data_IF_040327464040
#
_entry.id   IF_040327464040
#
_cell.length_a   1.000
_cell.length_b   1.000
_cell.length_c   1.000
_cell.angle_alpha   90.00
_cell.angle_beta   90.00
_cell.angle_gamma   90.00
#
_symmetry.space_group_name_H-M   'P 1'
#
loop_
_entity.id
_entity.type
_entity.pdbx_description
1 polymer ?
#
# COMPACT_ATOMS: atom_id res chain seq x y z
N UNK A 1 26.33 -29.51 25.83
CA UNK A 1 25.40 -30.12 24.78
C UNK A 1 24.28 -29.62 24.52
N UNK A 2 23.71 -28.65 25.50
CA UNK A 2 22.28 -27.40 25.42
C UNK A 2 22.53 -26.61 23.86
N UNK A 3 23.28 -25.91 24.56
CA UNK A 3 24.14 -24.41 22.87
C UNK A 3 24.19 -25.43 21.86
N UNK A 4 24.64 -26.57 21.56
CA UNK A 4 24.77 -27.18 20.53
C UNK A 4 23.36 -27.28 19.92
N UNK A 5 22.46 -28.18 20.60
CA UNK A 5 21.58 -28.70 20.32
C UNK A 5 20.37 -27.67 19.59
N UNK A 6 20.83 -26.38 20.25
CA UNK A 6 19.65 -24.62 20.01
C UNK A 6 20.67 -24.46 18.93
N UNK A 7 21.88 -24.33 18.44
CA UNK A 7 22.81 -23.68 17.55
C UNK A 7 21.79 -24.52 15.65
N UNK A 8 21.68 -26.18 16.12
CA UNK A 8 21.07 -26.94 15.33
C UNK A 8 19.88 -26.83 14.95
N UNK A 9 19.11 -26.37 15.71
CA UNK A 9 17.41 -26.26 15.69
C UNK A 9 17.12 -25.00 15.00
N UNK A 10 17.89 -23.91 15.51
CA UNK A 10 18.17 -22.33 14.58
C UNK A 10 18.55 -22.68 13.19
N UNK A 11 19.87 -23.35 12.73
CA UNK A 11 19.94 -23.58 11.40
C UNK A 11 18.88 -24.50 10.96
N UNK A 12 18.07 -25.00 11.46
CA UNK A 12 16.93 -26.14 11.14
C UNK A 12 16.03 -25.20 10.80
N UNK A 13 15.36 -24.37 11.50
CA UNK A 13 14.46 -23.40 11.09
C UNK A 13 14.65 -22.36 9.75
N UNK A 14 15.86 -21.87 9.80
CA UNK A 14 16.11 -20.85 8.88
C UNK A 14 16.24 -22.10 7.58
N UNK A 15 16.97 -22.93 7.22
CA UNK A 15 16.74 -23.58 6.11
C UNK A 15 15.16 -24.48 5.74
N UNK A 16 14.51 -24.45 6.96
CA UNK A 16 13.01 -24.76 6.69
C UNK A 16 11.85 -23.85 6.33
N UNK A 17 12.55 -22.08 6.42
CA UNK A 17 11.86 -20.93 6.43
C UNK A 17 11.86 -21.25 4.44
N UNK A 18 13.17 -21.21 3.99
CA UNK A 18 13.48 -21.39 3.06
C UNK A 18 13.57 -22.91 2.24
N UNK A 19 13.37 -23.62 3.02
CA UNK A 19 12.51 -24.85 1.71
C UNK A 19 11.30 -24.65 1.69
N UNK A 20 10.33 -23.84 2.57
CA UNK A 20 8.91 -23.77 2.75
C UNK A 20 8.54 -22.71 1.30
N UNK A 21 9.62 -21.37 1.43
CA UNK A 21 9.30 -20.14 0.34
C UNK A 21 9.96 -20.92 -1.05
N UNK A 22 11.12 -22.16 -1.27
CA UNK A 22 11.06 -22.76 -2.17
C UNK A 22 9.84 -23.93 -2.56
N UNK A 23 9.66 -24.75 -1.36
CA UNK A 23 8.40 -25.25 -1.65
C UNK A 23 6.85 -24.44 -2.00
N UNK A 24 6.43 -23.84 -1.74
CA UNK A 24 5.32 -22.72 -2.34
C UNK A 24 5.33 -22.15 -3.69
N UNK A 25 7.58 -21.25 -4.15
CA UNK A 25 8.06 -21.68 -5.57
C UNK A 25 7.13 -22.90 -6.42
N UNK A 26 7.84 -24.45 -6.14
CA UNK A 26 7.54 -25.27 -6.21
C UNK A 26 6.04 -25.51 -6.43
N UNK A 27 5.33 -25.01 -5.50
CA UNK A 27 4.10 -25.66 -5.46
C UNK A 27 3.06 -24.49 -6.39
N UNK A 28 3.67 -23.35 -7.05
CA UNK A 28 3.75 -22.68 -8.35
C UNK A 28 4.04 -22.95 -9.67
N UNK A 29 5.34 -23.17 -9.48
CA UNK A 29 5.80 -24.15 -10.75
C UNK A 29 5.42 -25.25 -10.78
N UNK A 30 5.07 -26.22 -10.20
CA UNK A 30 4.22 -27.63 -10.38
C UNK A 30 2.85 -27.40 -11.06
N UNK A 31 2.56 -26.35 -11.41
CA UNK A 31 1.15 -26.13 -11.97
C UNK A 31 1.26 -25.80 -13.63
N UNK A 32 2.28 -25.17 -14.08
CA UNK A 32 3.13 -25.16 -15.46
C UNK A 32 2.44 -26.02 -15.92
N UNK A 33 1.73 -26.37 -17.45
CA UNK A 33 1.40 -27.40 -17.84
C UNK A 33 2.85 -28.36 -17.90
N UNK A 34 2.46 -29.31 -17.46
CA UNK A 34 3.22 -30.71 -18.01
C UNK A 34 3.61 -31.06 -19.42
N UNK A 35 4.57 -30.82 -20.01
CA UNK A 35 5.18 -31.31 -21.14
C UNK A 35 6.37 -32.18 -20.35
N UNK A 36 6.28 -33.28 -20.49
CA UNK A 36 6.60 -34.93 -19.82
C UNK A 36 7.27 -35.16 -18.31
N UNK A 37 6.27 -35.89 -18.25
CA UNK A 37 6.21 -37.10 -17.19
C UNK A 37 7.65 -37.08 -16.82
N UNK A 38 7.36 -37.47 -15.38
CA UNK A 38 7.41 -38.96 -14.64
C UNK A 38 9.25 -38.86 -13.89
N UNK A 39 9.61 -38.03 -13.03
CA UNK A 39 11.31 -37.96 -12.55
C UNK A 39 10.48 -37.25 -11.05
N UNK A 40 10.26 -38.06 -10.03
CA UNK A 40 10.59 -37.38 -9.12
C UNK A 40 11.83 -36.20 -9.08
N UNK A 41 11.76 -35.26 -9.37
CA UNK A 41 13.35 -34.15 -9.29
C UNK A 41 13.74 -34.32 -7.53
N UNK A 42 15.04 -34.70 -8.18
CA UNK A 42 16.15 -34.59 -6.96
C UNK A 42 16.47 -33.03 -6.46
N UNK A 43 16.31 -33.07 -5.00
CA UNK A 43 16.12 -31.77 -4.81
C UNK A 43 17.74 -31.13 -4.43
N UNK A 44 18.57 -31.88 -5.16
CA UNK A 44 20.10 -31.44 -4.97
C UNK A 44 20.19 -31.23 -6.91
N UNK A 45 19.70 -31.32 -7.94
CA UNK A 45 19.60 -31.61 -9.16
C UNK A 45 18.94 -29.89 -9.66
N UNK A 46 18.19 -29.33 -8.85
CA UNK A 46 17.47 -27.86 -9.56
C UNK A 46 18.64 -26.75 -9.39
N UNK A 47 18.79 -25.69 -10.35
CA UNK A 47 19.58 -24.81 -10.51
C UNK A 47 19.76 -24.17 -9.29
N UNK A 48 20.63 -23.96 -8.50
CA UNK A 48 20.77 -22.88 -7.62
C UNK A 48 20.36 -21.94 -8.13
N UNK A 49 18.92 -20.95 -7.43
CA UNK A 49 18.14 -20.39 -7.56
C UNK A 49 19.10 -18.92 -6.48
N UNK A 50 19.65 -18.63 -7.68
CA UNK A 50 20.76 -17.07 -7.24
C UNK A 50 19.16 -15.76 -7.28
N UNK A 51 18.46 -15.59 -6.47
CA UNK A 51 18.13 -14.28 -6.10
C UNK A 51 18.95 -13.01 -6.13
N UNK A 52 18.61 -12.19 -6.94
CA UNK A 52 19.22 -11.27 -7.23
C UNK A 52 18.15 -9.67 -7.25
N UNK A 53 17.75 -9.08 -6.06
CA UNK A 53 17.33 -7.76 -5.97
C UNK A 53 17.31 -6.90 -7.78
N UNK A 54 18.60 -6.46 -7.66
CA UNK A 54 18.22 -5.78 -8.45
C UNK A 54 18.01 -6.29 -9.97
N UNK A 55 18.09 -7.16 -10.40
CA UNK A 55 17.84 -8.61 -11.67
C UNK A 55 16.48 -8.99 -11.62
N UNK A 56 15.76 -9.12 -10.70
CA UNK A 56 14.73 -9.67 -9.92
C UNK A 56 13.35 -8.56 -10.18
N UNK A 57 13.68 -7.36 -9.48
CA UNK A 57 13.37 -5.98 -9.90
C UNK A 57 13.47 -5.35 -11.21
N UNK A 58 14.25 -5.55 -11.93
CA UNK A 58 14.15 -5.34 -13.46
C UNK A 58 13.33 -5.82 -14.12
N UNK A 59 13.48 -7.50 -14.13
CA UNK A 59 12.54 -8.71 -14.69
C UNK A 59 10.98 -8.25 -14.29
N UNK A 60 10.89 -7.86 -13.05
CA UNK A 60 9.72 -7.71 -12.58
C UNK A 60 8.68 -6.51 -13.37
N UNK A 61 9.97 -5.61 -13.67
CA UNK A 61 9.66 -3.88 -14.26
C UNK A 61 9.17 -4.55 -15.47
N UNK A 62 9.97 -5.06 -16.72
CA UNK A 62 9.82 -5.19 -17.80
C UNK A 62 8.64 -5.87 -17.65
N UNK A 63 7.91 -6.96 -17.41
CA UNK A 63 6.72 -8.00 -17.42
C UNK A 63 5.53 -6.91 -17.00
N UNK A 64 5.62 -6.19 -15.99
CA UNK A 64 4.80 -5.21 -15.70
C UNK A 64 4.11 -3.79 -17.07
N UNK A 65 5.67 -3.62 -17.96
CA UNK A 65 5.64 -2.16 -18.52
C UNK A 65 4.78 -2.35 -19.78
N UNK A 66 4.77 -3.48 -20.37
CA UNK A 66 3.84 -4.02 -21.70
C UNK A 66 2.07 -3.46 -21.20
N UNK A 67 2.14 -3.23 -20.25
CA UNK A 67 0.30 -3.12 -20.27
C UNK A 67 -0.19 -1.64 -20.31
N UNK A 68 -1.11 -1.31 -20.85
CA UNK A 68 -1.65 -0.10 -20.88
C UNK A 68 -1.63 0.13 -19.15
N UNK A 69 -1.66 1.37 -18.81
CA UNK A 69 -1.68 1.83 -17.07
C UNK A 69 -3.31 2.10 -16.97
N UNK A 70 -3.77 1.89 -17.49
CA UNK A 70 -5.34 2.86 -17.35
C UNK A 70 -5.92 1.48 -16.91
N UNK A 71 -5.83 0.23 -17.81
CA UNK A 71 -6.47 -1.15 -17.47
C UNK A 71 -5.66 -1.80 -16.54
N UNK A 72 -4.12 -1.87 -16.39
CA UNK A 72 -3.58 -2.28 -15.47
C UNK A 72 -4.19 -1.67 -13.91
N UNK A 73 -3.81 -0.37 -13.75
CA UNK A 73 -4.15 0.35 -12.39
C UNK A 73 -5.34 -0.02 -11.91
N UNK A 74 -6.36 -0.33 -13.20
CA UNK A 74 -8.02 -0.75 -12.67
C UNK A 74 -7.98 -1.95 -12.36
N UNK A 75 -7.47 -2.71 -12.27
CA UNK A 75 -6.74 -3.73 -12.36
C UNK A 75 -6.47 -4.53 -10.61
N UNK A 76 -5.37 -3.52 -10.55
CA UNK A 76 -4.82 -3.21 -9.42
C UNK A 76 -5.91 -2.62 -8.33
N UNK A 77 -6.64 -1.60 -8.64
CA UNK A 77 -7.51 -1.27 -7.55
C UNK A 77 -8.48 -2.31 -7.97
N UNK A 78 -9.30 -2.90 -7.97
CA UNK A 78 -10.08 -4.08 -7.92
C UNK A 78 -9.37 -4.83 -6.83
N UNK A 79 -8.17 -5.40 -7.28
CA UNK A 79 -7.51 -6.50 -6.30
C UNK A 79 -7.21 -5.79 -5.12
N UNK A 80 -6.79 -4.47 -4.71
CA UNK A 80 -7.08 -4.30 -3.85
C UNK A 80 -8.02 -3.85 -2.57
N UNK A 81 -8.88 -3.82 -3.15
CA UNK A 81 -10.57 -3.42 -2.72
C UNK A 81 -10.74 -5.02 -2.63
N UNK A 82 -9.98 -5.49 -2.93
CA UNK A 82 -10.82 -7.32 -2.43
C UNK A 82 -10.35 -7.74 -1.27
N UNK A 83 -9.10 -7.17 -0.88
CA UNK A 83 -8.00 -7.85 0.21
C UNK A 83 -8.75 -7.75 1.66
N UNK A 84 -10.18 -7.27 1.77
CA UNK A 84 -10.88 -7.49 3.06
C UNK A 84 -10.78 -8.68 3.77
N UNK A 85 -10.26 -9.82 3.80
CA UNK A 85 -10.34 -11.30 4.17
C UNK A 85 -8.89 -11.54 4.73
N UNK A 86 -7.88 -11.68 5.08
CA UNK A 86 -6.89 -12.06 5.51
C UNK A 86 -6.90 -13.78 5.20
N UNK A 87 -6.44 -14.03 4.51
CA UNK A 87 -5.90 -15.72 4.54
C UNK A 87 -6.79 -16.69 3.21
N UNK A 88 -7.44 -15.97 2.36
CA UNK A 88 -8.33 -16.70 1.32
C UNK A 88 -6.74 -16.96 0.86
N UNK A 89 -6.61 -18.21 0.17
CA UNK A 89 -5.77 -18.98 -1.39
C UNK A 89 -7.03 -18.90 -2.20
N UNK A 90 -6.75 -17.34 -2.59
CA UNK A 90 -7.99 -17.01 -4.09
C UNK A 90 -7.31 -16.79 -4.92
N UNK A 91 -6.73 -17.33 -6.15
CA UNK A 91 -6.57 -16.30 -7.58
C UNK A 91 -7.56 -15.48 -7.36
N UNK A 92 -6.85 -13.90 -7.63
CA UNK A 92 -5.18 -13.73 -7.84
C UNK A 92 -4.35 -13.71 -6.53
N UNK A 93 -4.46 -13.63 -5.55
CA UNK A 93 -3.63 -13.32 -4.40
C UNK A 93 -2.37 -14.54 -4.66
N UNK A 94 -2.81 -15.56 -4.65
CA UNK A 94 -2.07 -17.05 -5.03
C UNK A 94 -0.62 -16.74 -4.72
N UNK A 95 0.10 -16.68 -3.40
CA UNK A 95 1.57 -16.32 -3.87
C UNK A 95 2.20 -15.22 -3.08
N UNK A 96 1.07 -14.13 -3.01
CA UNK A 96 1.30 -12.87 -2.81
C UNK A 96 1.50 -13.08 -0.70
N UNK A 97 2.68 -12.36 -0.36
CA UNK A 97 3.08 -12.40 0.94
C UNK A 97 2.67 -11.25 1.86
N UNK A 98 2.95 -10.26 1.31
CA UNK A 98 2.31 -8.67 1.25
C UNK A 98 1.29 -8.62 0.22
N UNK A 99 -0.01 -9.05 0.07
CA UNK A 99 -0.86 -8.40 -1.01
C UNK A 99 -0.92 -6.84 -1.61
N UNK A 100 -1.50 -6.30 -0.48
CA UNK A 100 -1.56 -4.72 -0.64
C UNK A 100 -0.17 -4.07 -1.02
N UNK A 101 1.04 -4.21 -0.49
CA UNK A 101 2.36 -3.67 -1.10
C UNK A 101 2.77 -4.24 -2.18
N UNK A 102 2.95 -5.33 -2.13
CA UNK A 102 2.86 -5.82 -3.53
C UNK A 102 2.09 -5.27 -5.21
N UNK A 103 0.56 -5.61 -4.90
CA UNK A 103 -0.09 -4.75 -5.89
C UNK A 103 0.42 -3.25 -5.56
N UNK A 104 0.97 -2.73 -4.73
CA UNK A 104 1.27 -1.17 -4.75
C UNK A 104 2.37 -0.75 -5.68
N UNK A 105 3.01 -1.78 -5.41
CA UNK A 105 4.88 -1.82 -5.78
C UNK A 105 4.22 -2.11 -7.79
N UNK A 106 3.33 -3.05 -7.79
CA UNK A 106 3.13 -3.21 -9.12
C UNK A 106 2.63 -2.28 -10.27
N UNK A 107 1.72 -2.07 -9.55
CA UNK A 107 1.39 -0.83 -10.25
C UNK A 107 1.95 0.99 -10.43
N UNK A 108 3.20 0.81 -9.45
CA UNK A 108 3.83 1.88 -9.51
C UNK A 108 5.01 1.60 -10.21
N UNK A 109 5.36 0.26 -10.60
CA UNK A 109 6.33 -0.31 -11.58
C UNK A 109 5.76 -0.31 -13.16
N UNK A 110 4.24 -0.64 -13.10
CA UNK A 110 3.95 0.17 -14.82
C UNK A 110 3.96 1.73 -14.42
N UNK A 111 3.13 1.95 -14.00
CA UNK A 111 3.22 3.53 -14.78
C UNK A 111 4.49 4.20 -14.80
N UNK A 112 5.48 3.91 -13.75
CA UNK A 112 6.58 4.64 -14.08
C UNK A 112 7.37 4.22 -15.35
N UNK A 113 6.65 3.03 -15.98
CA UNK A 113 7.48 2.66 -16.97
C UNK A 113 7.43 3.49 -18.09
N UNK A 114 8.46 3.21 -19.54
CA UNK A 114 7.86 4.18 -20.51
C UNK A 114 6.63 3.67 -21.09
N UNK A 115 5.90 4.71 -22.35
CA UNK A 115 4.82 4.56 -22.81
C UNK A 115 5.09 3.90 -23.93
N UNK A 116 6.00 3.88 -24.55
CA UNK A 116 6.63 2.97 -25.98
C UNK A 116 6.56 1.62 -25.68
N UNK A 117 6.73 0.99 -24.24
CA UNK A 117 6.80 -0.29 -24.16
C UNK A 117 5.69 -1.20 -24.21
N UNK A 118 4.17 -0.07 -24.28
CA UNK A 118 2.91 -0.95 -24.22
C UNK A 118 2.45 -1.60 -25.45
N UNK A 119 2.14 -3.05 -25.42
CA UNK A 119 1.99 -3.43 -26.20
C UNK A 119 0.75 -4.76 -25.93
N UNK A 120 0.55 -4.73 -25.04
CA UNK A 120 -1.27 -4.94 -24.38
C UNK A 120 -1.99 -4.30 -23.71
N UNK A 121 -2.96 -4.21 -23.73
CA UNK A 121 -4.23 -3.72 -23.50
C UNK A 121 -4.30 -4.03 -21.65
N UNK A 122 -4.64 -4.79 -21.45
CA UNK A 122 -4.88 -5.56 -20.17
C UNK A 122 -4.14 -6.84 -19.77
N UNK A 123 -4.31 -6.96 -18.41
CA UNK A 123 -3.90 -8.52 -17.72
C UNK A 123 -4.96 -9.34 -17.65
N UNK A 124 -5.18 -10.10 -17.98
CA UNK A 124 -6.03 -11.54 -17.62
C UNK A 124 -5.18 -12.26 -16.27
N UNK A 125 -6.06 -12.04 -15.28
CA UNK A 125 -5.49 -12.61 -13.78
C UNK A 125 -5.70 -13.54 -13.86
N UNK A 126 -5.98 -14.66 -15.16
CA UNK A 126 -6.27 -15.79 -14.94
C UNK A 126 -5.53 -16.46 -15.93
N UNK A 127 -4.47 -15.71 -16.35
CA UNK A 127 -3.63 -16.19 -17.77
C UNK A 127 -2.43 -16.24 -17.32
N UNK A 128 -1.11 -17.25 -18.17
CA UNK A 128 -0.38 -17.15 -17.38
C UNK A 128 1.19 -16.18 -17.15
N UNK A 129 0.44 -14.85 -17.86
CA UNK A 129 1.24 -13.32 -17.60
C UNK A 129 0.72 -13.26 -15.69
N UNK A 130 0.12 -12.96 -15.66
CA UNK A 130 -0.50 -12.40 -14.19
C UNK A 130 0.66 -13.52 -13.08
N UNK A 131 0.25 -14.96 -13.87
CA UNK A 131 1.04 -15.77 -12.85
C UNK A 131 2.83 -15.19 -12.41
N UNK A 132 2.80 -14.90 -13.68
CA UNK A 132 4.35 -14.98 -14.09
C UNK A 132 4.81 -13.02 -12.94
N UNK A 133 3.87 -12.35 -13.40
CA UNK A 133 4.35 -11.38 -12.96
C UNK A 133 4.17 -11.51 -11.22
N UNK A 134 3.13 -12.66 -10.72
CA UNK A 134 3.15 -12.82 -9.36
C UNK A 134 4.21 -13.65 -8.39
N UNK A 135 5.04 -14.88 -9.50
CA UNK A 135 6.03 -15.17 -9.43
C UNK A 135 7.25 -14.04 -9.52
N UNK A 136 7.23 -13.43 -10.19
CA UNK A 136 8.56 -12.95 -9.96
C UNK A 136 8.71 -11.31 -8.96
N UNK A 137 7.29 -11.26 -8.67
CA UNK A 137 7.08 -10.46 -6.92
C UNK A 137 7.67 -11.37 -6.14
N UNK A 138 7.54 -12.43 -6.08
CA UNK A 138 8.10 -13.56 -5.13
C UNK A 138 8.89 -13.27 -4.88
N UNK A 139 9.92 -13.48 -6.01
CA UNK A 139 11.31 -13.55 -5.89
C UNK A 139 11.60 -12.54 -5.73
N UNK A 140 11.51 -11.15 -6.20
CA UNK A 140 11.65 -9.72 -5.52
C UNK A 140 12.50 -9.79 -4.01
N UNK A 141 11.06 -10.23 -3.88
CA UNK A 141 10.94 -10.24 -1.79
C UNK A 141 11.60 -11.26 -1.57
N UNK A 142 12.33 -12.09 -1.92
CA UNK A 142 13.17 -13.45 -1.90
C UNK A 142 14.11 -12.82 -2.02
N UNK A 143 14.52 -12.52 -2.53
CA UNK A 143 15.77 -11.99 -2.70
C UNK A 143 16.57 -10.93 -1.96
N UNK A 144 15.87 -10.08 -0.78
CA UNK A 144 16.19 -9.11 -0.16
C UNK A 144 16.31 -10.05 1.37
N UNK A 145 15.94 -11.39 1.51
CA UNK A 145 16.21 -12.30 2.48
C UNK A 145 17.80 -12.55 1.73
N UNK A 146 17.58 -13.13 0.86
CA UNK A 146 18.73 -14.04 0.35
C UNK A 146 20.02 -13.38 0.31
N UNK A 147 19.98 -11.80 0.15
CA UNK A 147 20.69 -11.11 0.48
C UNK A 147 20.97 -10.78 2.33
N UNK A 148 20.22 -10.98 2.59
CA UNK A 148 20.38 -11.23 4.59
C UNK A 148 21.06 -11.99 4.81
N UNK A 149 21.25 -13.36 4.08
CA UNK A 149 21.46 -14.52 4.78
C UNK A 149 22.68 -14.79 4.92
N UNK A 150 23.86 -15.79 5.85
CA UNK A 150 24.97 -15.45 5.57
C UNK A 150 25.42 -16.95 4.65
N UNK A 151 26.49 -16.61 4.37
CA UNK A 151 26.43 -17.61 3.30
C UNK A 151 27.15 -18.81 3.97
N UNK A 152 27.44 -19.90 3.55
CA UNK A 152 27.61 -21.18 4.03
C UNK A 152 29.15 -21.52 4.77
N UNK A 153 29.20 -21.63 6.23
CA UNK A 153 30.10 -21.52 6.82
C UNK A 153 30.76 -20.43 8.01
N UNK A 154 30.04 -19.08 7.27
CA UNK A 154 30.35 -17.94 7.88
C UNK A 154 29.05 -17.59 9.00
N UNK A 155 28.83 -18.66 10.11
CA UNK A 155 27.92 -18.30 11.02
C UNK A 155 28.14 -18.07 12.54
N UNK A 156 28.11 -16.68 12.89
CA UNK A 156 28.27 -16.42 14.60
C UNK A 156 27.19 -16.88 15.10
N UNK A 157 26.88 -16.82 16.49
CA UNK A 157 25.98 -16.37 17.10
C UNK A 157 25.65 -14.30 16.95
N UNK A 158 26.32 -13.99 16.80
CA UNK A 158 26.46 -12.75 16.96
C UNK A 158 25.38 -11.90 15.63
N UNK A 159 25.87 -12.92 14.43
CA UNK A 159 24.56 -12.56 13.41
C UNK A 159 23.71 -12.98 13.51
N UNK A 160 23.56 -13.63 14.27
CA UNK A 160 22.01 -14.76 14.41
C UNK A 160 21.09 -13.77 15.48
N UNK A 161 21.60 -13.36 16.26
CA UNK A 161 20.98 -11.90 17.39
C UNK A 161 20.77 -10.80 16.88
N UNK A 162 21.66 -10.65 15.57
CA UNK A 162 21.01 -9.49 14.41
C UNK A 162 19.90 -9.80 13.69
N UNK A 163 20.34 -11.15 12.86
CA UNK A 163 19.27 -11.09 11.94
C UNK A 163 17.74 -11.47 13.19
N UNK A 164 17.90 -11.85 14.36
CA UNK A 164 16.82 -12.12 14.74
C UNK A 164 16.07 -10.58 15.15
N UNK A 165 16.91 -10.01 15.22
CA UNK A 165 16.43 -7.97 15.61
C UNK A 165 16.26 -7.56 14.28
N UNK A 166 16.71 -7.93 13.22
CA UNK A 166 16.65 -6.72 12.07
C UNK A 166 15.74 -7.42 11.00
N UNK A 167 15.42 -8.61 10.66
CA UNK A 167 14.46 -9.44 10.03
C UNK A 167 13.04 -9.18 10.56
N UNK A 168 12.53 -9.09 11.41
CA UNK A 168 11.22 -8.93 12.15
C UNK A 168 10.67 -7.36 11.94
N UNK A 169 11.59 -6.38 11.90
CA UNK A 169 11.97 -4.66 11.49
C UNK A 169 11.60 -4.51 9.94
N UNK A 170 12.72 -5.50 9.20
CA UNK A 170 11.99 -5.78 7.97
C UNK A 170 11.12 -6.55 7.07
N UNK A 171 10.54 -7.07 7.72
CA UNK A 171 9.09 -7.64 7.46
C UNK A 171 8.28 -6.32 7.90
N UNK A 172 8.36 -6.41 9.33
CA UNK A 172 7.14 -5.28 8.95
C UNK A 172 6.92 -3.80 8.47
N UNK A 173 7.97 -3.94 7.75
CA UNK A 173 7.56 -2.77 6.60
C UNK A 173 7.27 -3.77 5.20
N UNK A 174 6.89 -4.54 5.34
CA UNK A 174 6.91 -5.02 3.73
C UNK A 174 5.31 -5.31 3.86
N UNK A 175 5.03 -5.94 5.48
CA UNK A 175 4.36 -6.79 5.64
C UNK A 175 2.61 -6.00 6.42
N UNK A 176 3.29 -4.75 7.34
CA UNK A 176 2.37 -3.40 7.67
C UNK A 176 1.87 -2.40 6.46
N UNK A 177 0.44 -2.28 6.27
CA UNK A 177 0.17 -1.07 5.82
C UNK A 177 -0.59 0.17 7.13
N UNK A 178 -1.20 0.86 6.16
CA UNK A 178 -1.73 2.10 7.75
C UNK A 178 -3.26 1.35 8.00
N UNK A 179 -2.84 1.30 9.22
CA UNK A 179 -4.38 0.36 10.00
C UNK A 179 -4.99 1.64 10.45
N UNK A 180 -5.37 2.85 10.17
CA UNK A 180 -5.56 4.01 11.05
C UNK A 180 -7.29 4.00 9.89
N UNK A 181 -8.05 4.05 10.86
CA UNK A 181 -10.08 4.29 9.95
C UNK A 181 -9.40 5.68 9.46
N UNK A 182 -10.38 5.83 8.16
CA UNK A 182 -10.48 6.80 7.06
C UNK A 182 -10.72 8.29 8.14
N UNK A 183 -11.49 8.21 8.60
CA UNK A 183 -11.82 9.42 9.98
C UNK A 183 -11.04 9.71 10.70
N UNK A 184 -10.16 8.93 11.42
CA UNK A 184 -9.16 9.00 12.05
C UNK A 184 -7.88 10.15 11.53
N UNK A 185 -8.21 9.72 9.81
CA UNK A 185 -6.41 10.47 9.03
C UNK A 185 -7.59 11.76 8.54
N UNK A 186 -8.58 11.84 8.49
CA UNK A 186 -9.32 13.07 8.22
C UNK A 186 -9.44 14.21 9.15
N UNK A 187 -9.13 13.57 10.23
CA UNK A 187 -9.39 14.46 11.61
C UNK A 187 -7.79 15.24 11.85
N UNK A 188 -6.92 14.04 11.94
CA UNK A 188 -5.94 14.23 11.61
C UNK A 188 -5.48 15.73 10.35
N UNK A 189 -5.45 15.60 9.23
CA UNK A 189 -5.41 16.45 8.35
C UNK A 189 -6.08 17.57 8.68
N UNK A 190 -7.08 17.45 9.05
CA UNK A 190 -8.26 19.26 9.73
C UNK A 190 -6.87 19.72 10.55
N UNK A 191 -7.07 18.65 11.66
CA UNK A 191 -6.69 19.65 13.27
C UNK A 191 -5.42 19.99 13.07
N UNK A 192 -4.46 19.26 12.30
CA UNK A 192 -3.23 19.44 12.72
C UNK A 192 -2.48 20.88 11.47
N UNK A 193 -3.75 21.28 10.01
CA UNK A 193 -2.82 22.10 9.30
C UNK A 193 -4.16 23.26 9.05
N UNK A 194 -5.24 22.88 9.45
CA UNK A 194 -5.90 24.28 9.55
C UNK A 194 -5.54 25.65 10.13
N UNK A 195 -4.58 25.56 11.23
CA UNK A 195 -3.77 26.17 12.05
C UNK A 195 -2.82 27.11 10.76
N UNK A 196 -2.70 26.28 9.77
CA UNK A 196 -1.72 26.83 8.91
C UNK A 196 -2.35 27.02 7.58
N UNK A 197 -3.12 26.95 7.35
CA UNK A 197 -3.82 27.27 6.24
C UNK A 197 -3.49 28.58 5.23
N UNK A 198 -3.27 29.28 5.86
CA UNK A 198 -2.72 30.78 5.36
C UNK A 198 -1.20 30.31 4.58
N UNK A 199 -0.41 29.58 4.67
CA UNK A 199 1.37 29.15 4.02
C UNK A 199 0.78 28.11 3.10
N UNK A 200 -0.32 27.30 3.49
CA UNK A 200 -0.88 25.98 2.92
C UNK A 200 -1.35 26.76 1.31
N UNK A 201 -2.38 27.83 1.28
CA UNK A 201 -2.74 28.57 0.51
C UNK A 201 -2.01 29.05 0.07
N UNK A 202 -0.78 29.82 0.24
CA UNK A 202 -0.27 30.81 -0.29
C UNK A 202 0.89 29.97 -1.13
N UNK A 203 0.96 28.14 -1.26
CA UNK A 203 1.99 27.49 -1.98
C UNK A 203 1.38 27.03 -2.67
N UNK A 204 -0.24 26.80 -2.08
CA UNK A 204 -0.55 25.67 -3.26
C UNK A 204 -1.67 25.91 -3.96
N UNK A 205 -2.74 27.10 -2.98
CA UNK A 205 -3.54 27.39 -3.85
C UNK A 205 -4.41 27.03 -3.39
N UNK A 206 -4.57 26.30 -2.72
CA UNK A 206 -5.72 25.40 -1.71
C UNK A 206 -6.06 25.48 0.07
N UNK A 207 -7.08 25.54 0.65
CA UNK A 207 -7.09 25.46 1.56
C UNK A 207 -7.23 23.68 2.64
N UNK A 208 -6.77 23.51 4.03
CA UNK A 208 -7.31 22.50 4.41
C UNK A 208 -8.77 21.62 3.84
N UNK A 209 -9.54 22.58 4.07
CA UNK A 209 -10.82 22.71 4.13
C UNK A 209 -11.34 21.85 2.50
N UNK A 210 -10.51 22.37 1.42
CA UNK A 210 -10.52 22.25 -0.06
C UNK A 210 -9.95 20.82 -0.59
N UNK A 211 -8.92 20.79 -0.06
CA UNK A 211 -8.39 18.96 0.10
C UNK A 211 -9.31 18.25 0.81
N UNK A 212 -9.60 18.21 2.02
CA UNK A 212 -10.55 17.29 2.29
C UNK A 212 -11.97 17.55 1.89
N UNK A 213 -12.71 18.75 1.44
CA UNK A 213 -14.09 18.47 1.10
C UNK A 213 -13.65 17.70 -0.39
N UNK A 214 -12.65 17.98 -1.30
CA UNK A 214 -12.64 17.32 -2.86
C UNK A 214 -12.35 15.73 -2.80
N UNK A 215 -11.43 15.26 -1.44
CA UNK A 215 -11.73 14.06 -0.88
C UNK A 215 -12.96 13.48 -0.79
N UNK A 216 -13.65 13.95 0.12
CA UNK A 216 -15.04 13.37 0.62
C UNK A 216 -16.07 13.66 -0.22
N UNK A 217 -16.10 14.15 -1.72
CA UNK A 217 -16.55 14.15 -2.63
C UNK A 217 -16.13 13.33 -3.63
N UNK A 218 -14.96 12.47 -3.63
CA UNK A 218 -14.16 11.69 -4.36
C UNK A 218 -14.68 10.00 -3.91
N UNK A 219 -14.74 10.23 -2.80
CA UNK A 219 -14.77 9.40 -1.55
C UNK A 219 -16.54 8.86 -2.00
N UNK A 220 -17.45 10.05 -2.09
CA UNK A 220 -18.82 9.41 -2.20
C UNK A 220 -19.19 9.41 -3.33
N UNK A 221 -18.79 9.82 -4.68
CA UNK A 221 -19.03 9.85 -5.70
C UNK A 221 -18.25 7.74 -6.24
N UNK A 222 -17.12 7.67 -5.55
CA UNK A 222 -16.83 6.55 -5.54
C UNK A 222 -17.85 5.26 -5.00
N UNK A 223 -18.44 5.26 -3.57
CA UNK A 223 -19.02 4.60 -3.47
C UNK A 223 -20.20 4.65 -3.61
N UNK A 224 -21.23 5.64 -4.29
CA UNK A 224 -22.25 5.39 -5.12
C UNK A 224 -22.04 4.40 -6.42
N UNK A 225 -20.84 4.71 -7.48
CA UNK A 225 -20.63 3.88 -8.37
C UNK A 225 -20.60 2.66 -7.85
N UNK A 226 -19.82 2.23 -6.82
CA UNK A 226 -20.17 0.64 -5.86
C UNK A 226 -20.84 0.12 -5.68
N UNK A 227 -21.97 0.97 -5.64
CA UNK A 227 -23.22 0.49 -5.40
C UNK A 227 -24.28 0.29 -6.66
N UNK A 228 -23.53 0.83 -7.96
CA UNK A 228 -24.57 1.24 -9.08
C UNK A 228 -24.99 0.20 -9.66
N UNK A 229 -24.51 -1.46 -9.51
CA UNK A 229 -24.92 -2.44 -10.10
C UNK A 229 -25.82 -3.24 -9.57
N UNK A 230 -26.19 -2.92 -8.03
CA UNK A 230 -27.16 -3.27 -7.23
C UNK A 230 -28.26 -2.36 -7.38
N UNK A 231 -27.76 -0.82 -7.47
CA UNK A 231 -28.98 0.20 -7.61
C UNK A 231 -29.74 -0.28 -8.47
N UNK A 232 -29.09 -0.39 -10.07
CA UNK A 232 -29.87 -0.98 -11.10
C UNK A 232 -30.48 -1.96 -11.28
N UNK A 233 -30.16 -3.04 -10.84
CA UNK A 233 -30.88 -4.25 -10.80
C UNK A 233 -31.68 -4.23 -9.51
N UNK A 234 -32.12 -3.97 -8.79
CA UNK A 234 -32.72 -3.17 -8.26
C UNK A 234 -34.28 -2.21 -9.03
N UNK A 235 -33.64 -1.15 -9.24
CA UNK A 235 -34.55 -0.37 -9.62
C UNK A 235 -35.13 -0.25 -10.77
N UNK A 236 -34.32 -1.04 -11.99
CA UNK A 236 -34.43 -1.16 -13.19
C UNK A 236 -35.35 -2.52 -13.97
N UNK A 237 -36.79 -2.21 -14.78
CA UNK A 237 -37.51 -3.53 -14.94
C UNK A 237 -36.67 -3.96 -15.86
N UNK A 238 -36.22 -3.25 -17.15
CA UNK A 238 -35.19 -3.67 -18.18
C UNK A 238 -34.20 -4.26 -17.68
N UNK A 239 -33.72 -3.89 -16.78
CA UNK A 239 -32.42 -4.76 -16.68
C UNK A 239 -32.80 -6.47 -16.10
N UNK A 240 -34.11 -6.11 -14.95
CA UNK A 240 -34.36 -7.56 -14.60
C UNK A 240 -34.95 -8.23 -15.68
N UNK A 241 -35.35 -7.47 -16.55
CA UNK A 241 -35.67 -8.65 -17.80
C UNK A 241 -34.71 -9.20 -18.31
N UNK A 242 -33.43 -8.31 -19.21
CA UNK A 242 -32.34 -8.59 -19.83
C UNK A 242 -31.48 -9.82 -19.13
N UNK A 243 -31.36 -9.55 -17.27
CA UNK A 243 -30.89 -10.48 -16.98
C UNK A 243 -31.77 -12.43 -16.86
N UNK A 244 -33.12 -12.11 -16.67
CA UNK A 244 -33.80 -13.23 -17.48
C UNK A 244 -33.82 -13.50 -18.72
N UNK A 245 -33.86 -12.75 -19.58
CA UNK A 245 -33.29 -13.16 -20.74
C UNK A 245 -31.78 -13.57 -20.86
N UNK A 246 -31.00 -13.27 -20.28
CA UNK A 246 -29.59 -14.03 -20.55
C UNK A 246 -29.65 -15.16 -19.43
N UNK A 247 -30.70 -16.24 -18.97
CA UNK A 247 -31.10 -16.68 -17.95
C UNK A 247 -29.45 -16.72 -16.93
N UNK A 248 -29.39 -15.39 -16.08
CA UNK A 248 -28.56 -15.07 -14.94
C UNK A 248 -27.25 -15.19 -14.98
N UNK A 249 -26.63 -15.53 -16.78
CA UNK A 249 -25.26 -15.12 -17.05
C UNK A 249 -24.91 -13.58 -16.57
N UNK A 250 -23.68 -13.39 -16.16
CA UNK A 250 -23.06 -12.13 -16.16
C UNK A 250 -23.25 -11.00 -16.79
N UNK A 251 -23.40 -9.72 -16.19
CA UNK A 251 -23.60 -8.83 -17.29
C UNK A 251 -22.45 -8.40 -18.38
N UNK A 252 -21.14 -8.82 -17.68
CA UNK A 252 -20.20 -8.58 -18.97
C UNK A 252 -20.23 -9.37 -19.85
N UNK A 253 -21.22 -10.67 -20.23
CA UNK A 253 -21.22 -11.30 -20.94
C UNK A 253 -22.68 -11.27 -22.26
N UNK A 254 -23.29 -10.04 -21.95
CA UNK A 254 -24.46 -9.53 -22.36
C UNK A 254 -24.23 -8.80 -23.88
N UNK A 255 -24.53 -9.87 -25.11
CA UNK A 255 -24.77 -8.99 -26.22
C UNK A 255 -26.32 -8.22 -26.10
N UNK A 256 -26.34 -7.14 -25.39
CA UNK A 256 -27.14 -6.06 -25.29
C UNK A 256 -26.93 -5.13 -27.13
N UNK A 257 -28.02 -5.23 -27.94
CA UNK A 257 -28.30 -4.65 -28.65
C UNK A 257 -29.39 -3.38 -28.55
N UNK A 258 -30.11 -3.28 -27.72
CA UNK A 258 -31.07 -2.03 -27.00
C UNK A 258 -30.19 -0.89 -26.79
N UNK A 259 -30.63 0.15 -26.47
CA UNK A 259 -30.55 1.55 -26.43
C UNK A 259 -30.57 2.16 -24.76
N UNK A 260 -31.52 1.06 -24.05
CA UNK A 260 -31.87 1.36 -22.56
C UNK A 260 -30.54 2.31 -22.05
N UNK A 261 -30.71 2.97 -21.45
CA UNK A 261 -29.27 3.45 -21.20
C UNK A 261 -28.94 3.09 -19.45
N UNK A 262 -30.00 2.47 -18.76
CA UNK A 262 -29.65 1.62 -17.67
C UNK A 262 -29.03 0.15 -17.35
N UNK A 263 -29.53 -0.40 -18.85
CA UNK A 263 -29.22 -1.48 -18.99
C UNK A 263 -27.36 -1.45 -19.85
N UNK A 264 -26.91 -0.59 -20.21
CA UNK A 264 -25.85 -0.26 -21.07
C UNK A 264 -24.82 0.57 -19.71
N UNK A 265 -25.51 1.11 -19.28
CA UNK A 265 -24.50 1.47 -17.87
C UNK A 265 -24.03 0.00 -16.74
N UNK A 266 -25.39 -0.79 -16.78
CA UNK A 266 -24.95 -2.23 -15.73
C UNK A 266 -23.65 -2.91 -16.78
N UNK A 267 -23.98 -3.14 -18.24
CA UNK A 267 -22.70 -3.77 -19.01
C UNK A 267 -21.62 -3.22 -18.77
N UNK A 268 -21.33 -1.72 -19.07
CA UNK A 268 -20.36 -1.30 -19.27
C UNK A 268 -19.61 -1.55 -17.99
N UNK A 269 -20.14 -0.90 -16.29
CA UNK A 269 -19.99 -1.53 -15.20
C UNK A 269 -19.10 -2.56 -15.00
N UNK A 270 -19.68 -3.59 -15.95
CA UNK A 270 -19.61 -5.02 -15.75
C UNK A 270 -17.90 -5.49 -16.63
N UNK A 271 -18.22 -4.55 -17.86
CA UNK A 271 -17.01 -4.70 -18.71
C UNK A 271 -15.39 -3.99 -18.96
N UNK A 272 -16.19 -2.53 -18.20
CA UNK A 272 -14.94 -1.76 -17.72
C UNK A 272 -14.38 -1.61 -16.57
N UNK A 273 -13.30 -2.30 -16.61
CA UNK A 273 -12.53 -2.31 -14.77
C UNK A 273 -12.35 -0.53 -14.62
N UNK A 274 -12.10 -0.01 -14.76
CA UNK A 274 -12.01 1.71 -14.42
C UNK A 274 -13.31 1.93 -13.74
N UNK A 275 -14.32 1.50 -14.42
CA UNK A 275 -16.24 2.91 -13.85
C UNK A 275 -15.82 2.68 -12.53
N UNK A 276 -15.59 1.74 -11.40
CA UNK A 276 -15.71 1.40 -10.48
C UNK A 276 -14.62 2.80 -9.35
N UNK A 277 -13.66 3.06 -10.15
CA UNK A 277 -12.66 4.04 -9.29
C UNK A 277 -12.75 5.13 -10.14
N UNK A 278 -13.60 5.65 -10.38
CA UNK A 278 -13.09 7.02 -11.74
C UNK A 278 -14.33 7.64 -11.11
N UNK A 279 -14.53 9.19 -10.35
CA UNK A 279 -15.29 9.55 -9.51
C UNK A 279 -16.06 10.32 -10.74
N UNK A 280 -17.50 10.91 -10.36
CA UNK A 280 -18.50 11.40 -11.19
C UNK A 280 -17.81 12.99 -11.04
N UNK A 281 -16.71 13.47 -12.07
CA UNK A 281 -16.58 14.52 -12.13
C UNK A 281 -17.94 15.59 -12.45
N UNK A 282 -18.96 15.62 -12.77
CA UNK A 282 -20.05 16.58 -12.70
C UNK A 282 -20.61 16.76 -11.05
N UNK A 283 -20.50 15.69 -10.70
CA UNK A 283 -20.94 16.11 -9.11
C UNK A 283 -19.73 16.63 -8.20
N UNK A 284 -18.45 16.71 -8.39
CA UNK A 284 -17.52 17.54 -8.02
C UNK A 284 -17.49 18.80 -8.43
N UNK A 285 -18.07 19.37 -9.58
CA UNK A 285 -18.05 20.24 -10.22
C UNK A 285 -18.97 21.55 -9.91
N UNK A 286 -20.58 20.78 -9.04
CA UNK A 286 -21.30 21.02 -8.44
C UNK A 286 -21.28 21.66 -6.99
N UNK A 287 -20.35 21.28 -6.67
CA UNK A 287 -19.80 21.23 -4.72
C UNK A 287 -18.34 22.37 -4.91
N UNK A 288 -17.21 22.19 -6.04
CA UNK A 288 -15.99 22.68 -5.83
C UNK A 288 -15.58 23.38 -7.61
N UNK A 289 -15.14 24.71 -7.12
CA UNK A 289 -14.57 25.50 -8.15
C UNK A 289 -13.93 24.39 -9.37
N UNK A 290 -13.89 24.55 -10.33
CA UNK A 290 -12.99 23.80 -11.63
C UNK A 290 -11.12 24.08 -11.17
N UNK A 291 -11.15 25.34 -10.61
CA UNK A 291 -9.90 25.82 -10.66
C UNK A 291 -9.35 25.46 -9.66
N UNK A 292 -10.37 24.98 -8.67
CA UNK A 292 -9.59 24.36 -7.62
C UNK A 292 -9.57 22.96 -7.68
N UNK A 293 -10.23 21.89 -8.83
CA UNK A 293 -10.23 20.72 -8.80
C UNK A 293 -9.10 20.56 -10.08
N UNK A 294 -8.92 21.31 -10.78
CA UNK A 294 -7.35 21.06 -11.74
C UNK A 294 -6.18 21.16 -10.74
N UNK A 295 -6.36 22.01 -9.76
CA UNK A 295 -4.94 22.21 -8.66
C UNK A 295 -5.04 20.85 -8.21
N UNK A 296 -6.01 20.57 -7.37
CA UNK A 296 -6.43 19.19 -6.79
C UNK A 296 -5.67 17.81 -7.25
N UNK A 297 -5.98 18.00 -8.66
CA UNK A 297 -5.74 16.64 -9.50
C UNK A 297 -4.39 16.64 -10.05
N UNK A 298 -3.82 18.00 -10.48
CA UNK A 298 -2.14 18.06 -10.95
C UNK A 298 -1.55 17.89 -10.10
N UNK A 299 -1.92 18.20 -8.21
CA UNK A 299 -0.78 17.70 -7.26
C UNK A 299 -0.78 16.26 -7.18
N UNK A 300 -1.75 15.65 -7.09
CA UNK A 300 -2.21 14.05 -7.37
C UNK A 300 -2.24 12.63 -7.87
N UNK A 301 -2.54 14.01 -9.79
CA UNK A 301 -2.16 12.26 -10.60
C UNK A 301 -0.64 12.06 -10.79
N UNK A 302 -0.36 10.94 -10.81
CA UNK A 302 0.92 10.53 -11.35
C UNK A 302 0.79 10.15 -13.18
N UNK A 303 1.74 10.66 -14.04
CA UNK A 303 1.25 9.74 -15.34
C UNK A 303 2.83 9.36 -15.45
N UNK A 304 2.10 8.45 -16.60
CA UNK A 304 3.13 7.23 -16.98
C UNK A 304 4.44 7.84 -16.91
N UNK A 305 5.52 7.15 -17.08
CA UNK A 305 6.86 7.40 -16.78
C UNK A 305 7.55 8.21 -16.50
N UNK A 306 6.62 9.14 -15.54
CA UNK A 306 7.52 9.66 -14.55
C UNK A 306 7.83 9.06 -13.18
N UNK A 307 9.41 9.37 -12.70
CA UNK A 307 10.26 8.53 -11.84
C UNK A 307 11.13 6.87 -12.91
N UNK A 308 11.71 7.05 -13.96
CA UNK A 308 11.66 6.29 -15.01
C UNK A 308 12.91 5.08 -14.15
N UNK A 309 13.44 5.51 -13.21
CA UNK A 309 14.64 5.26 -12.26
C UNK A 309 13.75 4.10 -10.97
N UNK A 310 12.51 4.13 -10.99
CA UNK A 310 11.82 3.65 -9.73
C UNK A 310 11.81 1.97 -10.04
N UNK A 311 12.12 1.06 -8.88
CA UNK A 311 12.49 -0.29 -9.13
C UNK A 311 12.38 -1.18 -7.85
N UNK A 312 12.40 -0.55 -6.71
CA UNK A 312 12.80 -0.92 -5.83
C UNK A 312 11.15 -1.04 -4.99
N UNK A 313 11.70 -2.45 -4.43
CA UNK A 313 9.85 -2.19 -3.52
C UNK A 313 10.18 -1.07 -2.27
N UNK A 314 11.48 -1.13 -1.48
CA UNK A 314 12.30 -0.32 -0.65
C UNK A 314 11.96 1.27 -0.57
N UNK A 315 11.90 1.47 -2.00
CA UNK A 315 11.90 3.06 -2.57
C UNK A 315 9.88 3.77 -1.74
N UNK A 316 10.34 4.87 -2.20
CA UNK A 316 9.01 5.32 -1.48
C UNK A 316 8.36 5.15 -3.11
N UNK A 317 7.11 4.88 -3.21
CA UNK A 317 6.11 4.54 -3.80
C UNK A 317 5.70 5.05 -4.86
N UNK A 318 5.79 5.78 -5.84
CA UNK A 318 4.93 7.26 -6.24
C UNK A 318 3.58 7.01 -6.48
N UNK A 319 3.20 5.71 -6.60
CA UNK A 319 1.68 5.74 -7.06
C UNK A 319 1.10 6.07 -5.66
N UNK A 320 1.79 5.69 -4.87
CA UNK A 320 0.95 5.82 -3.43
C UNK A 320 1.22 7.11 -2.73
N UNK A 321 2.00 8.22 -3.24
CA UNK A 321 2.53 9.95 -3.19
C UNK A 321 0.94 10.16 -4.09
N UNK A 322 0.83 9.72 -5.47
CA UNK A 322 0.28 10.57 -6.20
C UNK A 322 -0.98 9.70 -6.69
N UNK A 323 -1.94 9.02 -6.19
CA UNK A 323 -3.20 7.92 -5.90
C UNK A 323 -3.50 7.92 -7.57
N UNK A 324 -3.84 9.04 -8.31
CA UNK A 324 -4.67 8.92 -9.19
C UNK A 324 -4.33 8.97 -10.28
N UNK A 325 -4.80 8.53 -11.23
CA UNK A 325 -4.50 8.27 -13.00
C UNK A 325 -5.46 9.20 -13.61
N UNK A 326 -4.82 9.79 -14.49
CA UNK A 326 -5.63 10.85 -16.04
C UNK A 326 -5.56 9.71 -17.17
N UNK A 327 -6.53 9.02 -17.69
CA UNK A 327 -6.93 8.30 -18.54
C UNK A 327 -7.50 9.01 -19.75
N UNK A 328 -8.71 10.38 -19.35
CA UNK A 328 -9.21 10.90 -20.78
C UNK A 328 -9.21 12.39 -20.36
N UNK A 329 -9.42 13.10 -20.89
CA UNK A 329 -10.11 14.36 -20.24
C UNK A 329 -11.13 14.16 -19.70
N UNK A 330 -10.76 14.82 -18.65
CA UNK A 330 -12.46 14.76 -17.07
C UNK A 330 -12.52 13.37 -16.56
N UNK A 331 -11.44 12.36 -16.86
CA UNK A 331 -11.43 10.98 -16.38
C UNK A 331 -10.41 10.89 -15.50
N UNK A 332 -10.41 10.47 -14.41
CA UNK A 332 -9.81 10.39 -13.19
C UNK A 332 -10.00 8.43 -12.67
N UNK A 333 -8.78 7.87 -12.52
CA UNK A 333 -8.83 6.52 -11.85
C UNK A 333 -8.34 7.22 -10.36
N UNK A 334 -8.86 6.48 -9.70
CA UNK A 334 -8.31 6.78 -8.04
C UNK A 334 -8.33 5.12 -7.69
N UNK A 335 -6.80 5.03 -7.93
CA UNK A 335 -6.55 3.42 -7.71
C UNK A 335 -6.20 2.93 -6.51
N UNK A 336 -6.11 4.11 -5.05
CA UNK A 336 -6.03 3.57 -3.99
C UNK A 336 -6.72 4.62 -3.00
N UNK A 337 -8.08 4.31 -2.61
CA UNK A 337 -9.07 5.42 -2.32
C UNK A 337 -8.34 5.92 -0.78
N UNK A 338 -7.76 5.05 -0.27
CA UNK A 338 -7.39 5.38 1.12
C UNK A 338 -6.03 5.98 1.37
N UNK A 339 -5.47 5.63 0.29
CA UNK A 339 -3.79 6.40 0.08
C UNK A 339 -3.92 7.97 -0.05
N UNK A 340 -5.42 8.68 -0.65
CA UNK A 340 -5.67 9.70 -1.27
C UNK A 340 -5.51 10.36 -0.02
N UNK A 341 -5.93 10.51 1.01
CA UNK A 341 -5.64 11.25 2.35
C UNK A 341 -4.68 11.18 3.16
N UNK A 342 -3.87 9.96 3.01
CA UNK A 342 -2.48 10.06 3.34
C UNK A 342 -1.75 10.75 2.63
N UNK A 343 -1.82 10.72 1.14
CA UNK A 343 -1.12 12.06 0.27
C UNK A 343 -1.74 13.13 0.40
N UNK A 344 -2.64 13.34 0.83
CA UNK A 344 -2.61 15.02 1.32
C UNK A 344 -2.05 14.90 2.77
N UNK A 345 -2.53 14.50 3.74
CA UNK A 345 -1.73 14.29 4.64
C UNK A 345 -0.40 14.92 5.06
N UNK A 346 0.56 13.77 3.52
CA UNK A 346 1.75 14.10 3.23
C UNK A 346 2.18 15.37 2.65
N UNK A 347 1.54 15.62 1.18
CA UNK A 347 2.34 17.01 0.93
C UNK A 347 1.58 18.10 1.64
N UNK A 348 0.80 18.11 2.35
CA UNK A 348 1.03 19.52 3.39
C UNK A 348 1.50 19.53 4.98
N UNK A 349 1.85 18.09 5.06
CA UNK A 349 3.12 17.93 6.00
C UNK A 349 4.66 18.46 5.15
N UNK A 350 5.05 18.38 4.22
CA UNK A 350 5.98 18.85 3.29
C UNK A 350 6.02 20.58 3.55
N UNK A 351 4.59 20.72 2.99
CA UNK A 351 4.69 22.07 2.92
C UNK A 351 4.90 22.71 3.99
N UNK A 352 3.96 22.48 5.13
CA UNK A 352 4.21 23.56 6.38
C UNK A 352 5.67 23.12 6.79
N UNK A 353 6.43 21.63 7.13
CA UNK A 353 7.35 21.90 7.31
C UNK A 353 8.90 22.49 6.66
N UNK A 354 8.20 22.61 5.35
CA UNK A 354 9.63 23.31 4.48
C UNK A 354 9.00 24.85 4.64
N UNK A 355 7.79 25.73 5.42
CA UNK A 355 7.93 26.65 5.45
C UNK A 355 8.52 27.73 6.58
N UNK A 356 8.52 29.13 6.59
CA UNK A 356 8.92 29.53 8.03
C UNK A 356 8.00 29.09 9.28
N UNK A 357 6.82 28.72 8.95
CA UNK A 357 6.36 27.81 10.33
C UNK A 357 6.39 26.24 11.05
N UNK A 358 7.64 25.55 10.57
CA UNK A 358 8.35 24.74 10.60
C UNK A 358 8.06 24.64 12.32
N UNK A 359 8.74 25.32 13.05
CA UNK A 359 8.42 24.99 14.19
C UNK A 359 7.84 25.06 15.13
N UNK A 360 6.49 26.10 14.42
CA UNK A 360 4.76 26.13 14.74
C UNK A 360 4.05 25.30 14.88
N UNK A 361 4.62 24.45 13.35
CA UNK A 361 3.69 23.30 13.40
C UNK A 361 4.53 22.34 14.60
N UNK A 362 5.74 21.69 14.59
CA UNK A 362 6.00 20.83 15.50
C UNK A 362 5.84 21.03 16.65
N UNK A 363 5.55 21.99 17.47
CA UNK A 363 4.31 22.92 18.90
C UNK A 363 3.47 22.20 19.10
N UNK A 364 2.18 23.05 17.85
CA UNK A 364 1.17 22.69 17.32
C UNK A 364 0.54 21.03 17.27
N UNK A 365 1.63 20.09 16.95
CA UNK A 365 1.41 18.87 16.78
C UNK A 365 1.86 17.83 17.87
N UNK A 366 2.84 18.58 18.56
CA UNK A 366 3.00 17.79 19.80
C UNK A 366 1.70 18.48 20.86
N UNK A 367 1.17 19.20 20.93
CA UNK A 367 0.23 19.77 21.92
C UNK A 367 -1.16 18.96 21.40
N UNK A 368 -1.25 18.77 19.92
CA UNK A 368 -2.29 18.44 19.46
C UNK A 368 -2.43 16.61 19.85
N UNK A 369 -1.37 15.89 19.93
CA UNK A 369 -0.95 14.49 20.50
C UNK A 369 -1.62 14.74 21.85
N UNK A 370 -0.78 15.28 22.61
CA UNK A 370 -1.14 15.44 24.00
C UNK A 370 -2.59 15.37 24.74
N UNK A 371 -3.08 16.42 23.64
CA UNK A 371 -4.79 16.72 23.86
C UNK A 371 -5.91 15.49 23.67
N UNK A 372 -5.07 14.96 22.17
CA UNK A 372 -5.55 13.70 22.18
C UNK A 372 -5.31 12.19 23.11
N UNK A 373 -4.27 12.14 23.66
CA UNK A 373 -4.10 11.24 24.29
C UNK A 373 -5.18 11.78 25.84
N UNK A 374 -5.63 12.79 26.23
CA UNK A 374 -6.28 12.93 27.24
C UNK A 374 -7.60 12.59 26.77
N UNK A 375 -7.86 12.97 25.95
CA UNK A 375 -9.53 12.81 24.88
C UNK A 375 -9.70 11.47 25.11
N UNK A 376 -8.77 10.59 24.39
CA UNK A 376 -8.79 8.87 24.43
C UNK A 376 -8.70 8.39 25.87
N UNK A 377 -8.20 8.93 26.53
CA UNK A 377 -8.10 7.83 28.36
C UNK A 377 -9.37 8.65 28.98
N UNK A 378 -10.09 9.65 29.26
CA UNK A 378 -11.47 10.33 29.30
C UNK A 378 -12.21 9.38 28.41
N UNK A 379 -12.51 9.25 27.37
CA UNK A 379 -13.40 8.24 26.39
C UNK A 379 -13.39 6.95 27.17
N UNK A 380 -11.89 6.59 27.16
CA UNK A 380 -11.91 4.85 27.55
C UNK A 380 -12.22 4.70 29.12
N UNK A 381 -11.67 5.69 30.21
CA UNK A 381 -11.89 5.34 31.51
C UNK A 381 -13.26 6.42 32.05
N UNK A 382 -13.64 6.95 31.34
CA UNK A 382 -14.80 7.43 31.84
C UNK A 382 -14.66 8.36 32.80
N UNK A 383 -15.60 8.01 34.03
CA UNK A 383 -15.77 9.28 35.60
C UNK A 383 -14.77 8.20 36.22
N UNK A 384 -14.10 7.09 35.79
CA UNK A 384 -13.45 6.14 36.65
C UNK A 384 -12.27 7.02 37.15
N UNK A 385 -11.51 7.72 36.43
CA UNK A 385 -10.31 8.27 35.92
C UNK A 385 -10.27 9.31 35.99
N UNK A 386 -9.05 10.19 36.51
CA UNK A 386 -8.83 11.61 36.25
C UNK A 386 -7.75 11.77 35.36
N UNK A 387 -7.41 12.03 34.56
CA UNK A 387 -6.41 12.30 33.29
C UNK A 387 -6.55 14.07 33.48
N UNK A 388 -5.25 14.44 33.67
CA UNK A 388 -4.07 15.80 33.85
C UNK A 388 -3.50 15.94 32.77
N UNK A 389 -3.21 16.78 32.07
CA UNK A 389 -2.37 17.37 30.68
C UNK A 389 -1.60 18.38 31.30
N UNK A 390 -0.15 18.43 30.42
CA UNK A 390 0.77 19.44 31.01
C UNK A 390 0.93 19.95 32.61
N UNK A 391 1.22 18.26 32.87
CA UNK A 391 1.28 18.42 34.78
C UNK A 391 2.43 18.90 35.13
N UNK A 392 2.94 19.32 36.83
CA UNK A 392 4.15 19.45 37.29
C UNK A 392 4.06 18.55 38.46
N UNK A 393 5.21 17.98 38.63
CA UNK A 393 6.08 17.53 39.77
C UNK A 393 7.50 18.63 40.32
N UNK A 394 7.41 18.82 40.96
CA UNK A 394 8.92 19.74 41.49
C UNK A 394 9.38 20.65 40.54
N UNK A 395 8.27 21.14 39.71
CA UNK A 395 8.20 22.22 38.82
C UNK A 395 8.78 21.86 37.65
N UNK A 396 9.12 20.78 37.31
CA UNK A 396 9.39 19.91 36.02
C UNK A 396 7.96 19.74 35.58
N UNK A 397 7.68 19.80 33.96
CA UNK A 397 6.83 19.37 33.30
C UNK A 397 6.55 18.26 32.60
N UNK A 398 5.74 17.15 32.38
CA UNK A 398 5.17 16.36 32.60
C UNK A 398 4.43 16.04 31.24
N UNK A 399 3.60 15.77 30.65
CA UNK A 399 3.00 15.40 29.12
C UNK A 399 1.41 15.29 30.16
N UNK A 400 1.54 13.50 30.21
CA UNK A 400 0.12 13.42 30.91
C UNK A 400 -0.04 12.70 32.20
N UNK A 401 -0.79 12.50 33.16
CA UNK A 401 -0.99 12.04 34.02
C UNK A 401 -2.41 11.15 34.05
N UNK A 402 -2.82 9.89 34.08
CA UNK A 402 -3.82 9.36 34.44
C UNK A 402 -3.64 9.14 35.69
N UNK A 403 -4.90 9.21 36.53
CA UNK A 403 -5.01 8.32 38.06
C UNK A 403 -6.29 7.67 38.27
N UNK A 404 -6.52 6.47 38.78
CA UNK A 404 -7.38 5.83 38.95
C UNK A 404 -7.55 5.43 40.47
N UNK A 405 -8.13 4.59 41.29
CA UNK A 405 -8.22 4.00 42.30
C UNK A 405 -7.17 3.44 42.63
N UNK A 406 -6.57 2.16 41.71
CA UNK A 406 -5.69 1.35 41.97
C UNK A 406 -4.38 2.05 41.47
N UNK A 407 -4.12 2.63 40.08
CA UNK A 407 -3.32 3.07 38.82
C UNK A 407 -3.18 4.36 38.65
N UNK A 408 -1.66 4.60 38.72
CA UNK A 408 -1.23 5.97 38.30
C UNK A 408 -0.76 5.40 36.54
N UNK A 409 -0.63 6.48 35.32
CA UNK A 409 -0.24 5.80 34.76
C UNK A 409 0.58 7.60 34.28
N UNK A 410 1.43 7.40 34.27
CA UNK A 410 2.58 8.69 33.23
C UNK A 410 3.18 8.61 31.90
N UNK A 411 2.71 8.95 31.16
CA UNK A 411 2.64 8.91 29.80
C UNK A 411 3.36 10.17 29.57
N UNK A 412 4.49 9.91 28.80
CA UNK A 412 5.11 10.44 27.74
C UNK A 412 4.78 10.94 26.21
N UNK A 413 4.17 11.76 25.76
CA UNK A 413 3.98 12.26 24.15
C UNK A 413 5.34 12.43 23.63
N UNK A 414 5.53 11.59 22.66
CA UNK A 414 6.63 11.72 21.59
C UNK A 414 5.99 12.16 20.07
N UNK A 415 5.83 13.10 19.79
CA UNK A 415 5.31 13.72 18.24
C UNK A 415 6.66 13.37 17.48
N UNK A 416 7.27 12.27 17.08
CA UNK A 416 8.11 12.13 16.28
C UNK A 416 8.35 12.60 14.95
N UNK A 417 8.90 12.76 14.14
CA UNK A 417 9.09 13.12 12.51
C UNK A 417 8.02 12.14 11.69
N UNK A 418 7.52 12.75 10.81
CA UNK A 418 6.85 12.00 10.23
C UNK A 418 7.43 11.15 9.68
N UNK A 419 7.12 9.63 9.64
CA UNK A 419 7.76 8.25 9.10
C UNK A 419 7.53 8.12 7.66
N UNK A 420 8.02 8.47 7.19
CA UNK A 420 8.41 8.86 5.55
C UNK A 420 7.54 7.40 5.37
N UNK A 421 6.35 6.83 4.36
CA UNK A 421 5.75 5.45 4.26
C UNK A 421 5.96 4.08 4.00
N UNK A 422 7.56 4.09 4.35
CA UNK A 422 8.32 3.03 4.54
C UNK A 422 8.72 2.78 6.14
N UNK A 423 7.84 3.26 7.25
CA UNK A 423 8.20 3.02 8.48
C UNK A 423 9.92 3.28 9.16
N UNK A 424 10.45 3.92 7.85
CA UNK A 424 12.07 3.87 8.45
C UNK A 424 12.44 5.32 6.79
N UNK A 425 13.03 6.31 7.29
CA UNK A 425 13.43 7.33 5.92
C UNK A 425 14.46 6.20 5.83
N UNK A 426 14.65 6.35 3.77
CA UNK A 426 15.34 5.28 3.07
C UNK A 426 16.15 3.64 3.36
N UNK A 427 14.04 3.39 3.30
CA UNK A 427 14.73 1.98 3.84
C UNK A 427 15.66 0.83 2.82
N UNK A 428 16.28 1.26 1.87
CA UNK A 428 17.24 0.99 0.81
C UNK A 428 18.15 0.88 1.16
N UNK A 429 18.59 2.23 2.10
CA UNK A 429 19.80 2.40 2.73
C UNK A 429 19.72 2.09 4.08
N UNK A 430 18.70 1.99 4.49
CA UNK A 430 19.04 1.00 6.00
C UNK A 430 19.44 -0.37 5.76
N UNK A 431 18.28 -0.36 4.48
CA UNK A 431 18.45 -2.45 4.09
C UNK A 431 20.24 -2.87 3.76
N UNK A 432 20.69 -1.27 3.07
CA UNK A 432 22.35 -1.54 2.66
C UNK A 432 23.10 -1.17 4.05
N UNK A 433 22.55 -0.58 5.14
CA UNK A 433 23.36 -0.57 6.40
C UNK A 433 23.38 -1.85 6.83
N UNK A 434 22.51 -2.13 7.13
CA UNK A 434 22.03 -4.07 7.99
C UNK A 434 23.09 -4.89 7.08
N UNK A 435 22.66 -4.93 5.69
CA UNK A 435 23.61 -5.40 4.73
C UNK A 435 24.86 -5.26 4.81
N UNK A 436 26.03 -4.31 4.80
CA UNK A 436 27.28 -3.88 5.46
C UNK A 436 27.44 -4.16 6.59
N UNK A 437 26.27 -3.90 7.88
CA UNK A 437 26.79 -4.85 8.89
C UNK A 437 26.98 -6.46 8.77
N UNK A 438 25.86 -7.02 8.15
CA UNK A 438 26.05 -8.73 7.98
C UNK A 438 27.49 -9.05 7.18
N UNK A 439 27.69 -8.11 6.24
CA UNK A 439 29.18 -8.17 5.33
C UNK A 439 30.29 -7.92 6.32
N UNK A 440 30.13 -6.99 6.90
CA UNK A 440 31.48 -6.91 7.76
C UNK A 440 32.20 -7.66 8.95
N UNK A 441 30.40 -8.05 9.50
CA UNK A 441 30.66 -9.60 10.44
C UNK A 441 31.41 -10.99 9.29
N UNK A 442 30.88 -11.02 8.39
CA UNK A 442 31.44 -11.97 7.16
C UNK A 442 33.25 -11.59 7.29
N UNK A 443 33.72 -10.10 6.98
CA UNK A 443 35.13 -9.82 6.37
C UNK A 443 36.22 -10.12 7.61
N UNK A 444 35.42 -9.92 9.08
CA UNK A 444 36.54 -9.78 9.82
C UNK A 444 36.64 -11.45 10.47
N UNK A 445 36.91 -12.15 9.60
CA UNK A 445 37.15 -13.74 9.96
C UNK A 445 38.18 -14.31 9.03
N UNK A 446 39.12 -13.41 7.86
CA UNK A 446 39.62 -14.13 6.83
C UNK A 446 41.01 -13.60 7.38
#
# INVERSE_FOLDING_TARGET
>A
MAQLKDKVLRMHLLVSFMQTVKTKIRMLLSWLPKSNIGKKINLEELPEIQFNVDKDANELKELVSIYDSQYFLANIAILASMQANPRINLPPFNGFSSPFRQLAHLGALNVTSNAELISKKEVDEKNNDWKDIVVQAIKVRAAYYGEMMPKEGEVSDEYYDLYKISVPVFDSHFDTSTVNFEEQEINKVTDLFTPFNSVIESISGLKVEDFTGIYNVIDYTLSERMKESYNLLVRSLTVKEELLKHNGAPPSTWDYKGDDPDVLRLVEYHTDPRIKYTPDMCVLERHISPKKLEIFFDLFTIKRGEKPSYKYYTEINPLLLKPIYKYSPNKYLIVFQKHLIHSIFRFLYDLVTNSDRQEKFFIHRGKWLQNKTVELLKFYFGKQARAFNEYKVDGQGQDVLLLTKDLALIIENKAHNEVKFSGVPNVKVIFEQYLARFKKFNSKRI
#
